data_IF_436183931218
#
_entry.id   IF_436183931218
#
_cell.length_a   1.000
_cell.length_b   1.000
_cell.length_c   1.000
_cell.angle_alpha   90.00
_cell.angle_beta   90.00
_cell.angle_gamma   90.00
#
_symmetry.space_group_name_H-M   'P 1'
#
loop_
_entity.id
_entity.type
_entity.pdbx_description
1 polymer ?
#
# COMPACT_ATOMS: atom_id res chain seq x y z
N UNK A 1 -7.86 50.08 -1.83
CA UNK A 1 -8.78 49.13 -1.01
C UNK A 1 -9.47 48.65 -1.73
N UNK A 2 -9.42 47.32 -1.21
CA UNK A 2 -10.16 46.04 -1.95
C UNK A 2 -10.53 45.37 -0.79
N UNK A 3 -12.18 44.71 -0.82
CA UNK A 3 -12.68 44.34 0.31
C UNK A 3 -11.97 42.16 0.91
N UNK A 4 -11.23 42.24 2.23
CA UNK A 4 -10.40 41.28 2.70
C UNK A 4 -11.62 40.43 2.54
N UNK A 5 -11.61 38.86 2.77
CA UNK A 5 -12.10 38.10 3.18
C UNK A 5 -12.11 37.59 4.60
N UNK A 6 -13.00 37.57 5.37
CA UNK A 6 -12.81 37.06 6.84
C UNK A 6 -13.72 35.49 6.89
N UNK A 7 -12.73 34.68 7.35
CA UNK A 7 -13.54 33.20 7.62
C UNK A 7 -13.31 33.34 8.96
N UNK A 8 -14.43 32.82 9.82
CA UNK A 8 -14.89 32.24 11.08
C UNK A 8 -13.55 30.90 10.99
N UNK A 9 -13.21 31.06 12.61
CA UNK A 9 -12.17 29.52 13.06
C UNK A 9 -12.63 29.68 14.27
N UNK A 10 -13.62 27.81 13.95
CA UNK A 10 -14.19 27.56 15.31
C UNK A 10 -12.98 26.44 15.86
N UNK A 11 -12.55 26.77 16.94
CA UNK A 11 -11.62 25.70 17.33
C UNK A 11 -12.08 24.47 17.89
N UNK A 12 -12.37 23.36 16.89
CA UNK A 12 -12.46 22.12 17.20
C UNK A 12 -11.62 21.56 16.30
N UNK A 13 -10.52 21.35 15.99
CA UNK A 13 -9.91 20.55 14.95
C UNK A 13 -8.69 19.48 15.75
N UNK A 14 -9.64 18.51 16.49
CA UNK A 14 -9.43 17.34 16.96
C UNK A 14 -10.66 16.13 16.78
N UNK A 15 -10.81 16.07 15.36
CA UNK A 15 -11.57 14.83 14.80
C UNK A 15 -11.34 14.65 13.06
N UNK A 16 -10.62 13.39 13.23
CA UNK A 16 -10.31 13.07 11.42
C UNK A 16 -10.16 13.65 10.50
N UNK A 17 -8.91 13.96 10.08
CA UNK A 17 -8.84 15.17 8.88
C UNK A 17 -8.51 14.45 7.52
N UNK A 18 -9.16 13.02 7.72
CA UNK A 18 -9.77 12.16 6.65
C UNK A 18 -11.08 13.18 5.80
N UNK A 19 -10.40 13.88 5.04
CA UNK A 19 -11.32 14.62 3.90
C UNK A 19 -12.09 13.05 2.78
N UNK A 20 -12.92 13.54 2.65
CA UNK A 20 -14.23 12.37 2.33
C UNK A 20 -13.59 12.48 0.90
N UNK A 21 -13.15 12.55 0.52
CA UNK A 21 -12.38 12.82 -1.34
C UNK A 21 -11.07 11.47 -1.21
N UNK A 22 -10.89 10.79 -0.42
CA UNK A 22 -9.90 9.55 -0.72
C UNK A 22 -8.00 10.41 -0.26
N UNK A 23 -7.39 9.68 -0.72
CA UNK A 23 -5.60 10.20 -0.62
C UNK A 23 -5.85 11.27 -1.47
N UNK A 24 -4.99 12.32 -0.41
CA UNK A 24 -4.74 13.98 -1.33
C UNK A 24 -3.89 13.97 -2.18
N UNK A 25 -3.82 14.80 -2.91
CA UNK A 25 -2.97 15.19 -4.15
C UNK A 25 -1.92 15.08 -3.72
N UNK A 26 -0.76 14.51 -4.86
CA UNK A 26 0.56 14.60 -3.99
C UNK A 26 1.01 16.08 -3.80
N UNK A 27 1.64 16.47 -3.24
CA UNK A 27 2.42 17.82 -2.59
C UNK A 27 3.37 18.85 -3.48
N UNK A 28 2.61 19.69 -3.48
CA UNK A 28 2.86 20.39 -4.92
C UNK A 28 4.58 20.62 -4.52
N UNK A 29 5.12 20.78 -3.42
CA UNK A 29 6.62 21.45 -3.85
C UNK A 29 7.73 19.79 -4.15
N UNK A 30 7.16 18.75 -4.12
CA UNK A 30 7.86 17.45 -4.41
C UNK A 30 7.67 17.52 -6.05
N UNK A 31 9.14 16.74 -6.46
CA UNK A 31 8.54 16.49 -8.34
C UNK A 31 6.99 15.16 -8.41
N UNK A 32 6.54 16.01 -9.25
CA UNK A 32 5.27 16.00 -9.73
C UNK A 32 4.93 14.58 -11.02
N UNK A 33 5.90 13.79 -10.66
CA UNK A 33 6.14 12.54 -11.15
C UNK A 33 5.67 11.80 -10.68
N UNK A 34 4.94 10.49 -11.80
CA UNK A 34 4.14 9.17 -10.80
C UNK A 34 5.41 8.30 -10.77
N UNK A 35 6.70 8.00 -10.81
CA UNK A 35 7.55 7.75 -10.21
C UNK A 35 8.11 8.11 -8.61
N UNK A 36 8.03 9.33 -8.65
CA UNK A 36 8.56 9.86 -7.47
C UNK A 36 7.46 9.61 -6.17
N UNK A 37 6.13 9.90 -6.87
CA UNK A 37 4.85 9.48 -5.79
C UNK A 37 4.57 8.18 -5.54
N UNK A 38 4.92 7.04 -5.85
CA UNK A 38 5.15 5.58 -6.02
C UNK A 38 6.44 5.73 -4.97
N UNK A 39 7.62 6.37 -4.93
CA UNK A 39 9.08 6.31 -3.97
C UNK A 39 8.87 6.85 -2.71
N UNK A 40 8.03 8.18 -3.37
CA UNK A 40 7.62 9.03 -1.33
C UNK A 40 6.54 8.24 -0.60
N UNK A 41 5.53 7.75 -1.27
CA UNK A 41 4.60 6.58 -0.43
C UNK A 41 5.35 5.66 -0.11
N UNK A 42 6.47 4.74 -0.75
CA UNK A 42 6.78 3.47 -0.37
C UNK A 42 7.85 3.79 0.51
N UNK A 43 8.63 5.26 1.23
CA UNK A 43 9.07 5.90 1.60
C UNK A 43 8.94 5.97 2.85
N UNK A 44 7.97 6.53 2.67
CA UNK A 44 7.04 6.76 4.40
C UNK A 44 5.96 6.00 5.19
N UNK A 45 5.90 4.75 3.90
CA UNK A 45 5.19 3.94 4.79
C UNK A 45 5.90 2.87 5.35
N UNK A 46 7.26 2.72 4.55
CA UNK A 46 8.81 1.65 4.95
C UNK A 46 9.25 2.71 7.04
N UNK A 47 9.03 3.61 6.43
CA UNK A 47 9.22 4.85 7.90
C UNK A 47 8.55 4.36 9.32
N UNK A 48 6.95 4.43 8.72
CA UNK A 48 6.02 4.03 9.58
C UNK A 48 6.16 2.68 10.13
N UNK A 49 6.51 1.42 9.00
CA UNK A 49 6.69 0.25 9.51
C UNK A 49 7.83 0.41 10.56
N UNK A 50 8.66 0.64 10.41
CA UNK A 50 10.19 1.10 11.29
C UNK A 50 9.62 1.43 12.61
N UNK A 51 8.74 2.48 12.49
CA UNK A 51 8.25 3.16 14.00
C UNK A 51 7.08 2.13 14.71
N UNK A 52 6.87 1.76 14.11
CA UNK A 52 5.72 0.21 14.78
C UNK A 52 6.73 -0.66 15.22
N UNK A 53 7.38 -1.35 14.45
CA UNK A 53 8.46 -2.19 14.72
C UNK A 53 9.31 -2.00 15.89
N UNK A 54 9.59 -1.10 15.88
CA UNK A 54 10.44 -0.08 17.15
C UNK A 54 9.27 -0.33 18.68
N UNK A 55 8.05 -0.34 18.35
CA UNK A 55 7.16 0.38 19.46
C UNK A 55 6.98 2.07 19.89
N UNK A 56 7.39 2.29 18.38
CA UNK A 56 7.75 4.07 18.64
C UNK A 56 5.78 4.82 18.15
N UNK A 57 5.58 4.12 17.82
CA UNK A 57 3.82 4.79 17.14
C UNK A 57 3.25 4.76 18.85
N UNK A 58 2.69 6.07 19.12
CA UNK A 58 1.89 5.98 20.36
C UNK A 58 0.39 4.87 20.20
N UNK A 59 -0.25 4.47 21.21
CA UNK A 59 -1.03 3.62 21.13
C UNK A 59 -2.25 4.65 20.75
N UNK A 60 -3.29 4.04 19.35
CA UNK A 60 -4.37 5.33 19.33
C UNK A 60 -5.36 4.68 20.80
N UNK A 61 -6.04 5.85 20.89
CA UNK A 61 -7.17 6.26 21.85
C UNK A 61 -8.19 6.89 21.83
N UNK A 62 -8.88 6.23 22.72
CA UNK A 62 -10.66 7.11 23.02
C UNK A 62 -10.62 8.24 23.84
N UNK A 63 -11.55 8.89 24.42
CA UNK A 63 -11.78 10.06 25.46
C UNK A 63 -11.46 8.79 26.95
N UNK A 64 -11.53 7.26 26.43
CA UNK A 64 -12.05 6.31 27.70
C UNK A 64 -10.75 6.02 28.06
N UNK A 65 -9.46 6.22 26.99
CA UNK A 65 -7.97 5.06 26.99
C UNK A 65 -7.52 4.72 26.04
N UNK A 66 -6.23 4.22 26.27
CA UNK A 66 -5.69 3.62 25.12
C UNK A 66 -6.07 2.51 24.81
N UNK A 67 -5.99 1.92 23.16
CA UNK A 67 -6.81 1.03 22.84
C UNK A 67 -5.93 -0.32 22.70
N UNK A 68 -5.98 -1.41 22.12
CA UNK A 68 -4.78 -2.72 22.20
C UNK A 68 -4.46 -1.96 20.66
N UNK A 69 -3.49 -2.60 20.41
CA UNK A 69 -2.72 -2.20 19.45
C UNK A 69 -1.95 -4.10 18.08
N UNK A 70 -2.70 -4.87 19.17
CA UNK A 70 -2.33 -6.22 18.61
C UNK A 70 -2.39 -6.60 16.68
N UNK A 71 -3.50 -5.84 16.53
CA UNK A 71 -3.89 -6.17 15.11
C UNK A 71 -2.29 -5.76 14.27
N UNK A 72 -2.25 -4.34 14.68
CA UNK A 72 -1.26 -4.03 13.90
C UNK A 72 0.05 -4.85 13.31
N UNK A 73 0.20 -5.38 14.04
CA UNK A 73 1.39 -6.46 13.91
C UNK A 73 1.13 -7.44 12.42
N UNK A 74 -0.29 -7.53 12.03
CA UNK A 74 -0.84 -8.23 10.28
C UNK A 74 -1.09 -6.56 9.60
N UNK A 75 -0.58 -5.69 9.83
CA UNK A 75 -0.24 -4.62 8.43
C UNK A 75 1.43 -4.78 7.90
N UNK A 76 2.44 -5.47 7.83
CA UNK A 76 2.86 -5.61 7.14
C UNK A 76 3.85 -7.01 7.37
N UNK A 77 4.42 -7.90 6.26
CA UNK A 77 5.29 -8.98 6.47
C UNK A 77 3.88 -9.89 6.35
N UNK A 78 3.23 -9.76 5.96
CA UNK A 78 1.62 -10.78 6.04
C UNK A 78 1.05 -10.69 5.08
N UNK A 79 0.11 -11.47 4.75
CA UNK A 79 -0.66 -11.94 3.82
C UNK A 79 -1.70 -12.92 4.14
N UNK A 80 -3.03 -12.67 3.73
CA UNK A 80 -4.29 -13.91 3.57
C UNK A 80 -3.36 -14.41 2.68
N UNK A 81 -3.84 -16.37 3.04
CA UNK A 81 -3.41 -17.62 2.18
C UNK A 81 -4.79 -18.39 2.51
N UNK A 82 -5.49 -18.62 1.09
CA UNK A 82 -6.52 -19.18 0.61
C UNK A 82 -6.39 -20.58 1.13
N UNK A 83 -7.20 -21.37 2.10
CA UNK A 83 -6.72 -23.23 2.19
C UNK A 83 -8.13 -23.48 1.86
N UNK A 84 -7.83 -25.00 1.17
CA UNK A 84 -8.65 -26.11 1.03
C UNK A 84 -9.91 -26.40 1.46
N UNK A 85 -10.17 -26.63 2.72
CA UNK A 85 -11.05 -26.94 4.30
C UNK A 85 -11.91 -25.88 4.15
N UNK A 86 -12.05 -25.05 3.21
CA UNK A 86 -13.00 -23.47 3.34
C UNK A 86 -12.61 -22.64 4.29
N UNK A 87 -12.00 -22.37 4.81
CA UNK A 87 -10.83 -21.74 5.63
C UNK A 87 -9.60 -20.66 5.07
N UNK A 88 -9.74 -19.43 5.40
CA UNK A 88 -8.47 -18.91 4.92
C UNK A 88 -7.69 -18.70 6.02
N UNK A 89 -6.59 -18.26 6.10
CA UNK A 89 -5.50 -18.31 7.16
C UNK A 89 -4.69 -16.56 7.15
N UNK A 90 -4.73 -15.89 7.86
CA UNK A 90 -3.33 -14.81 8.17
C UNK A 90 -2.25 -15.66 8.69
N UNK A 91 -1.26 -15.26 7.75
CA UNK A 91 0.18 -15.90 7.83
C UNK A 91 0.91 -14.71 7.78
N UNK A 92 1.91 -14.69 9.12
CA UNK A 92 3.02 -13.96 9.16
C UNK A 92 4.30 -14.14 8.95
N UNK A 93 5.19 -13.22 8.42
CA UNK A 93 6.42 -13.73 8.15
C UNK A 93 7.58 -12.71 8.49
N UNK A 94 7.06 -12.31 9.79
CA UNK A 94 7.65 -10.67 10.27
C UNK A 94 8.43 -11.71 11.24
N UNK A 95 9.80 -11.44 11.13
CA UNK A 95 11.09 -12.11 11.60
C UNK A 95 11.35 -11.23 13.22
N UNK A 96 11.35 -12.61 14.37
CA UNK A 96 11.80 -11.80 15.34
C UNK A 96 12.73 -11.01 15.63
N UNK A 97 13.19 -9.92 16.13
CA UNK A 97 13.93 -8.65 16.23
C UNK A 97 14.04 -7.90 14.95
N UNK A 98 13.18 -7.63 14.18
CA UNK A 98 13.19 -7.33 13.17
C UNK A 98 12.39 -5.53 13.39
N UNK A 99 13.65 -4.45 13.04
CA UNK A 99 13.31 -3.05 13.57
C UNK A 99 13.00 -2.81 12.89
N UNK A 100 12.51 -2.70 11.24
CA UNK A 100 12.16 -2.56 10.00
C UNK A 100 12.85 -2.37 9.54
N UNK A 101 14.45 -2.15 9.25
CA UNK A 101 15.29 -1.56 8.30
C UNK A 101 15.65 -2.45 7.31
N UNK A 102 14.65 -3.79 7.62
CA UNK A 102 15.24 -4.60 6.25
C UNK A 102 13.59 -5.06 5.42
N UNK A 103 14.03 -5.82 4.40
CA UNK A 103 13.33 -6.59 3.42
C UNK A 103 12.89 -5.80 2.49
N UNK A 104 11.53 -6.04 1.62
CA UNK A 104 11.33 -5.94 0.37
C UNK A 104 9.67 -5.16 -0.05
N UNK A 105 9.45 -4.85 -1.02
CA UNK A 105 7.57 -4.58 -1.53
C UNK A 105 7.77 -5.17 -2.71
N UNK A 106 6.79 -5.70 -2.89
CA UNK A 106 6.02 -5.93 -4.45
C UNK A 106 5.96 -5.06 -5.03
N UNK A 107 6.32 -4.98 -6.14
CA UNK A 107 5.66 -3.79 -7.49
C UNK A 107 5.03 -4.65 -8.77
N UNK A 108 3.51 -4.21 -8.35
CA UNK A 108 3.03 -4.94 -9.74
C UNK A 108 2.66 -3.80 -10.91
N UNK A 109 3.04 -4.13 -12.16
CA UNK A 109 3.04 -3.31 -13.36
C UNK A 109 2.37 -3.81 -14.47
N UNK A 110 1.30 -3.61 -15.06
CA UNK A 110 1.30 -4.62 -16.40
C UNK A 110 1.18 -6.19 -15.99
N UNK A 111 0.71 -6.04 -15.21
CA UNK A 111 0.60 -8.03 -14.48
C UNK A 111 1.79 -8.31 -14.22
N UNK A 112 2.86 -7.88 -14.30
CA UNK A 112 3.94 -8.00 -13.96
C UNK A 112 4.30 -7.95 -12.81
N UNK A 113 5.04 -8.73 -11.87
CA UNK A 113 5.50 -8.62 -10.32
C UNK A 113 7.15 -8.21 -10.54
N UNK A 114 7.55 -7.24 -9.67
CA UNK A 114 8.77 -7.13 -9.22
C UNK A 114 9.03 -6.87 -7.82
N UNK A 115 10.12 -7.69 -7.29
CA UNK A 115 10.58 -7.48 -6.52
C UNK A 115 11.38 -6.13 -5.58
N UNK A 116 11.36 -5.48 -4.97
CA UNK A 116 12.40 -4.42 -4.69
C UNK A 116 12.57 -4.32 -3.25
N UNK A 117 13.87 -4.73 -3.29
CA UNK A 117 14.47 -4.64 -2.28
C UNK A 117 14.44 -2.83 -1.67
N UNK A 118 14.23 -2.48 -0.34
CA UNK A 118 13.75 -1.04 0.11
C UNK A 118 15.16 -1.02 0.98
N UNK A 119 15.97 -1.49 1.32
CA UNK A 119 16.90 -1.46 2.29
C UNK A 119 18.50 -1.97 1.59
N UNK A 120 19.23 -0.67 2.26
CA UNK A 120 20.59 -0.91 1.57
C UNK A 120 21.76 -1.17 3.26
N UNK A 121 22.87 -1.39 3.08
CA UNK A 121 24.07 -1.35 4.42
C UNK A 121 23.97 -0.16 4.76
N UNK A 122 22.95 0.02 6.31
CA UNK A 122 22.82 1.58 7.21
C UNK A 122 21.49 2.25 7.00
N UNK A 123 20.74 1.07 6.11
CA UNK A 123 19.30 1.78 6.90
C UNK A 123 18.14 1.50 5.39
N UNK A 124 17.18 2.00 5.55
CA UNK A 124 16.23 1.98 4.51
C UNK A 124 16.60 2.76 3.07
N UNK A 125 16.19 2.60 1.40
CA UNK A 125 16.65 3.63 0.86
C UNK A 125 15.93 5.11 0.74
N UNK A 126 16.58 6.00 0.24
CA UNK A 126 15.73 7.32 0.12
C UNK A 126 14.86 7.49 -1.20
N UNK A 127 14.51 8.47 -0.99
CA UNK A 127 13.46 8.91 -2.15
C UNK A 127 13.87 8.63 -3.15
N UNK A 128 14.77 9.42 -3.39
CA UNK A 128 15.71 9.78 -4.96
C UNK A 128 16.21 7.96 -5.36
N UNK A 129 16.43 7.71 -4.91
CA UNK A 129 17.11 5.96 -5.33
C UNK A 129 15.92 5.01 -5.29
N UNK A 130 14.63 5.41 -4.43
CA UNK A 130 13.56 4.67 -4.57
C UNK A 130 12.77 4.84 -5.80
N UNK A 131 13.28 6.27 -6.60
CA UNK A 131 12.51 7.08 -7.81
C UNK A 131 12.68 6.49 -8.95
N UNK A 132 14.52 6.32 -8.73
CA UNK A 132 15.11 5.41 -9.58
C UNK A 132 14.77 3.87 -10.18
N UNK A 133 14.39 3.48 -9.01
CA UNK A 133 13.99 2.10 -9.22
C UNK A 133 12.84 2.11 -9.57
N UNK A 134 11.77 2.78 -9.48
CA UNK A 134 10.46 2.89 -10.00
C UNK A 134 10.43 3.22 -11.16
N UNK A 135 11.10 4.51 -12.19
CA UNK A 135 11.86 4.79 -12.72
C UNK A 135 12.22 3.41 -14.29
N UNK A 136 13.09 2.95 -13.65
CA UNK A 136 13.13 1.47 -14.34
C UNK A 136 12.14 0.37 -14.31
N UNK A 137 11.30 0.17 -13.04
CA UNK A 137 10.22 -0.77 -13.47
C UNK A 137 9.11 -0.01 -14.26
N UNK A 138 8.95 1.11 -14.15
CA UNK A 138 8.11 1.83 -15.85
C UNK A 138 8.62 1.56 -17.25
N UNK A 139 10.16 1.73 -17.18
CA UNK A 139 10.69 1.59 -18.41
C UNK A 139 10.61 0.30 -19.05
N UNK A 140 10.85 -0.77 -17.97
CA UNK A 140 11.06 -2.24 -18.05
C UNK A 140 9.62 -2.80 -18.10
N UNK A 141 8.57 -2.36 -17.95
CA UNK A 141 7.00 -2.95 -17.75
C UNK A 141 6.16 -2.31 -19.27
N UNK A 142 6.87 -2.06 -20.20
CA UNK A 142 6.04 -2.04 -21.19
C UNK A 142 4.67 -2.92 -21.42
N UNK A 143 5.29 -3.79 -21.94
CA UNK A 143 4.46 -5.37 -22.69
C UNK A 143 3.51 -5.62 -20.92
N UNK A 144 2.54 -6.15 -21.78
CA UNK A 144 1.54 -6.88 -20.55
C UNK A 144 1.90 -8.40 -20.61
N UNK A 145 2.19 -8.78 -19.27
CA UNK A 145 2.34 -9.81 -18.47
C UNK A 145 0.59 -10.39 -18.57
N UNK A 146 0.70 -11.92 -18.11
CA UNK A 146 -0.79 -12.48 -17.42
C UNK A 146 -0.84 -11.86 -16.11
N UNK A 147 -2.12 -11.34 -16.32
CA UNK A 147 -2.47 -10.85 -14.87
C UNK A 147 -3.00 -11.62 -14.01
N UNK A 148 -2.19 -12.44 -13.29
CA UNK A 148 -2.24 -13.26 -12.66
C UNK A 148 -2.61 -13.10 -11.01
N UNK A 149 -2.45 -11.87 -10.83
CA UNK A 149 -3.76 -11.48 -9.49
C UNK A 149 -4.96 -11.13 -9.51
N UNK A 150 -5.62 -11.40 -10.78
CA UNK A 150 -6.59 -11.26 -10.66
C UNK A 150 -7.57 -12.43 -10.44
N UNK A 151 -7.12 -13.78 -10.26
CA UNK A 151 -7.42 -15.22 -9.31
C UNK A 151 -7.67 -14.45 -7.83
N UNK A 152 -6.93 -13.56 -7.21
CA UNK A 152 -6.84 -13.84 -6.05
C UNK A 152 -8.27 -12.86 -5.85
N UNK A 153 -8.97 -12.70 -6.52
CA UNK A 153 -10.31 -11.36 -6.46
C UNK A 153 -11.51 -12.79 -6.47
N UNK A 154 -11.20 -14.03 -6.92
CA UNK A 154 -12.25 -14.73 -7.22
C UNK A 154 -12.90 -15.18 -6.00
N UNK A 155 -14.16 -15.89 -6.08
CA UNK A 155 -14.75 -16.81 -4.38
C UNK A 155 -13.82 -17.41 -3.81
N UNK A 156 -13.18 -17.52 -2.93
CA UNK A 156 -12.33 -18.16 -2.01
C UNK A 156 -12.28 -19.80 -2.72
N UNK A 157 -13.12 -20.56 -2.26
CA UNK A 157 -12.78 -21.69 -2.82
C UNK A 157 -12.17 -22.06 -3.65
N UNK A 158 -12.95 -21.16 -4.81
CA UNK A 158 -12.58 -21.19 -6.16
C UNK A 158 -11.03 -20.45 -6.39
N UNK A 159 -10.28 -19.71 -5.61
CA UNK A 159 -9.51 -19.00 -5.57
C UNK A 159 -8.07 -20.21 -4.43
N UNK A 160 -8.74 -21.15 -3.59
CA UNK A 160 -7.76 -22.11 -3.23
C UNK A 160 -7.40 -22.87 -3.92
N UNK A 161 -8.21 -23.50 -4.60
CA UNK A 161 -7.58 -24.64 -5.60
C UNK A 161 -6.61 -24.10 -6.97
N UNK A 162 -7.04 -22.91 -7.04
CA UNK A 162 -6.17 -21.97 -8.30
C UNK A 162 -5.08 -21.79 -7.98
N UNK A 163 -5.27 -21.45 -6.58
CA UNK A 163 -3.81 -21.03 -5.60
C UNK A 163 -2.95 -22.31 -5.15
N UNK A 164 -3.26 -23.44 -5.10
CA UNK A 164 -2.79 -25.20 -5.39
C UNK A 164 -1.86 -25.20 -6.78
N UNK A 165 -2.74 -25.00 -7.92
CA UNK A 165 -2.29 -25.12 -9.02
C UNK A 165 -0.94 -24.23 -9.45
N UNK A 166 -1.41 -22.98 -9.06
CA UNK A 166 -0.52 -22.18 -9.42
C UNK A 166 0.74 -22.43 -8.47
N UNK A 167 1.24 -23.27 -7.33
CA UNK A 167 2.00 -23.02 -6.15
C UNK A 167 2.76 -24.14 -6.81
N UNK A 168 1.90 -25.71 -7.42
CA UNK A 168 2.39 -26.57 -8.34
C UNK A 168 3.32 -26.05 -8.87
N UNK A 169 3.39 -24.97 -10.08
CA UNK A 169 4.23 -24.78 -11.45
C UNK A 169 5.82 -24.67 -11.00
N UNK A 170 6.89 -24.97 -11.72
CA UNK A 170 8.38 -24.69 -11.02
C UNK A 170 8.67 -23.42 -11.12
N UNK A 171 8.58 -22.97 -9.99
CA UNK A 171 9.68 -21.77 -9.73
C UNK A 171 7.91 -20.93 -9.13
N UNK A 172 6.74 -21.05 -9.30
CA UNK A 172 5.96 -20.22 -8.50
C UNK A 172 6.12 -20.00 -7.11
N UNK A 173 6.31 -21.18 -6.21
CA UNK A 173 6.06 -21.34 -5.06
C UNK A 173 7.31 -20.34 -4.12
N UNK A 174 8.35 -20.13 -4.86
CA UNK A 174 9.29 -18.98 -4.73
C UNK A 174 8.48 -17.62 -5.02
N UNK A 175 8.18 -17.48 -6.09
CA UNK A 175 7.09 -15.89 -5.99
C UNK A 175 6.16 -15.40 -5.33
N UNK A 176 5.25 -16.77 -5.05
CA UNK A 176 4.44 -16.83 -3.94
C UNK A 176 4.95 -16.10 -2.49
N UNK A 177 5.91 -16.95 -2.42
CA UNK A 177 6.62 -16.65 -0.59
C UNK A 177 7.05 -14.91 -1.17
N UNK A 178 7.56 -14.48 -2.34
CA UNK A 178 8.21 -13.42 -2.40
C UNK A 178 7.20 -12.23 -2.03
N UNK A 179 5.73 -12.72 -2.75
CA UNK A 179 4.07 -11.43 -2.40
C UNK A 179 4.35 -11.78 -1.11
N UNK A 180 3.83 -12.88 0.08
CA UNK A 180 3.47 -12.83 0.66
C UNK A 180 4.04 -12.63 2.17
N UNK A 181 5.20 -12.38 1.73
CA UNK A 181 6.44 -12.32 2.88
C UNK A 181 6.76 -10.21 2.29
N UNK A 182 6.74 -9.73 1.69
CA UNK A 182 6.65 -8.16 1.36
C UNK A 182 6.34 -7.18 2.37
N UNK A 183 7.01 -6.29 2.51
CA UNK A 183 5.95 -5.83 3.40
C UNK A 183 4.83 -5.20 2.85
N UNK A 184 4.80 -4.23 1.88
CA UNK A 184 3.74 -4.17 0.93
C UNK A 184 3.49 -4.19 -0.18
N UNK A 185 2.51 -4.11 -1.22
CA UNK A 185 2.24 -3.88 -2.47
C UNK A 185 2.13 -2.14 -2.88
N UNK A 186 2.99 -2.05 -4.00
CA UNK A 186 2.84 -1.01 -4.95
C UNK A 186 2.07 -1.16 -6.28
N UNK A 187 1.45 -1.14 -6.76
CA UNK A 187 0.43 -1.24 -7.43
C UNK A 187 0.64 -0.23 -9.03
N UNK A 188 1.30 0.15 -10.11
CA UNK A 188 1.60 0.78 -10.55
C UNK A 188 0.32 1.07 -12.24
N UNK A 189 -0.32 1.42 -12.16
CA UNK A 189 -2.18 1.60 -12.45
C UNK A 189 -1.49 1.94 -13.95
N UNK A 190 -2.33 1.72 -14.94
CA UNK A 190 -2.80 2.32 -16.11
C UNK A 190 -4.21 3.26 -16.35
N UNK A 191 -4.88 3.16 -15.26
CA UNK A 191 -5.93 3.86 -15.15
C UNK A 191 -5.84 5.39 -14.83
N UNK A 192 -6.40 6.12 -15.55
CA UNK A 192 -6.26 7.55 -14.85
C UNK A 192 -8.14 8.13 -14.45
N UNK A 193 -8.61 7.96 -12.85
CA UNK A 193 -9.49 7.98 -12.67
C UNK A 193 -9.97 9.63 -12.59
N UNK A 194 -10.69 10.12 -13.01
CA UNK A 194 -11.53 11.30 -12.79
C UNK A 194 -12.03 11.80 -11.42
N UNK A 195 -12.17 12.39 -10.41
CA UNK A 195 -12.82 12.80 -9.35
C UNK A 195 -12.96 11.70 -8.44
N UNK A 196 -13.88 11.55 -7.17
CA UNK A 196 -13.95 9.83 -6.61
C UNK A 196 -14.41 9.02 -6.60
N UNK A 197 -15.58 9.47 -7.64
CA UNK A 197 -16.39 7.96 -7.88
C UNK A 197 -15.11 7.06 -8.65
N UNK A 198 -14.82 7.62 -9.98
CA UNK A 198 -13.70 6.77 -10.83
C UNK A 198 -12.66 6.30 -9.73
N UNK A 199 -11.84 7.27 -9.11
CA UNK A 199 -11.09 7.29 -7.91
C UNK A 199 -11.54 5.40 -7.00
N UNK A 200 -12.71 6.08 -6.66
CA UNK A 200 -13.09 4.63 -5.95
C UNK A 200 -13.23 3.57 -6.68
N UNK A 201 -13.95 3.50 -7.77
CA UNK A 201 -14.09 2.03 -8.81
C UNK A 201 -12.63 1.54 -8.98
N UNK A 202 -11.83 2.71 -9.87
CA UNK A 202 -10.53 2.34 -10.04
C UNK A 202 -9.53 1.19 -8.72
N UNK A 203 -9.82 2.06 -7.31
CA UNK A 203 -9.12 1.21 -6.59
C UNK A 203 -9.75 0.47 -5.71
N UNK A 204 -11.08 -0.13 -5.47
CA UNK A 204 -11.88 -0.94 -4.64
C UNK A 204 -11.91 -2.00 -6.09
N UNK A 205 -12.06 -1.98 -7.08
CA UNK A 205 -12.67 -2.63 -8.45
C UNK A 205 -11.72 -2.68 -9.10
N UNK A 206 -10.67 -2.37 -9.50
CA UNK A 206 -9.67 -2.15 -10.68
C UNK A 206 -10.41 -1.77 -11.61
N UNK A 207 -11.40 -0.82 -11.61
CA UNK A 207 -11.43 -0.31 -13.01
C UNK A 207 -13.38 -0.87 -12.65
N UNK A 208 -14.16 0.22 -13.86
CA UNK A 208 -15.12 -0.48 -14.18
C UNK A 208 -15.59 -1.65 -14.39
N UNK A 209 -14.96 -2.63 -14.94
CA UNK A 209 -14.61 -3.61 -15.48
C UNK A 209 -14.13 -4.79 -14.64
N UNK A 210 -13.10 -3.89 -13.89
CA UNK A 210 -11.83 -5.30 -13.15
C UNK A 210 -10.90 -5.52 -14.24
N UNK A 211 -10.57 -4.16 -15.05
CA UNK A 211 -9.33 -4.18 -16.14
C UNK A 211 -7.90 -3.98 -15.51
N UNK A 212 -7.75 -3.88 -14.12
CA UNK A 212 -7.03 -3.91 -13.22
C UNK A 212 -6.68 -4.63 -11.94
N UNK A 213 -7.36 -5.46 -11.99
CA UNK A 213 -7.62 -6.40 -11.06
C UNK A 213 -6.19 -7.65 -11.19
N UNK A 214 -5.72 -7.90 -12.16
CA UNK A 214 -4.86 -8.10 -12.56
C UNK A 214 -3.29 -7.73 -12.07
N UNK A 215 -3.38 -6.74 -11.61
CA UNK A 215 -2.39 -5.82 -11.36
C UNK A 215 -2.42 -5.75 -9.78
N UNK A 216 -3.22 -6.77 -8.86
CA UNK A 216 -3.82 -6.44 -7.79
C UNK A 216 -3.32 -7.58 -6.49
N UNK A 217 -3.16 -8.06 -5.44
CA UNK A 217 -2.95 -9.45 -5.10
C UNK A 217 -3.74 -8.97 -3.35
N UNK A 218 -5.27 -9.12 -4.05
CA UNK A 218 -5.93 -8.50 -2.71
C UNK A 218 -6.26 -9.43 -1.09
N UNK A 219 -5.61 -10.45 -1.46
CA UNK A 219 -4.86 -11.20 -0.08
C UNK A 219 -4.18 -10.35 0.75
N UNK A 220 -3.56 -9.80 0.30
CA UNK A 220 -1.86 -8.73 0.76
C UNK A 220 -2.86 -7.48 1.68
N UNK A 221 -2.40 -7.00 2.62
CA UNK A 221 -2.89 -6.38 3.75
C UNK A 221 -2.54 -4.98 3.33
N UNK A 222 -2.22 -4.25 2.80
CA UNK A 222 -1.85 -3.34 2.53
C UNK A 222 -1.27 -2.85 0.79
N UNK A 223 -1.92 -2.38 0.21
CA UNK A 223 -1.56 -2.27 -1.47
C UNK A 223 -2.02 -0.97 -2.12
N UNK A 224 -0.51 -0.09 -1.49
CA UNK A 224 -0.71 1.27 -2.22
C UNK A 224 -0.84 1.15 -3.86
N UNK A 225 -1.82 2.28 -4.13
CA UNK A 225 -2.49 1.95 -5.77
C UNK A 225 -1.70 3.84 -6.43
N UNK A 226 -0.70 3.53 -7.56
CA UNK A 226 -0.14 5.34 -8.15
C UNK A 226 -0.31 4.80 -9.50
N UNK A 227 -1.65 6.26 -10.11
CA UNK A 227 -2.20 5.69 -11.52
C UNK A 227 -1.43 6.60 -12.02
N UNK A 228 -1.29 6.39 -13.74
CA UNK A 228 -0.31 6.96 -14.81
C UNK A 228 -0.96 8.85 -14.96
N UNK A 229 -1.68 8.93 -14.33
CA UNK A 229 -2.49 10.28 -14.12
C UNK A 229 -1.81 11.29 -12.82
N UNK A 230 -1.06 10.50 -11.83
CA UNK A 230 -0.60 10.72 -10.53
C UNK A 230 -1.70 10.86 -9.49
N UNK A 231 -2.73 10.23 -9.77
CA UNK A 231 -3.72 9.87 -8.67
C UNK A 231 -3.16 8.73 -7.79
N UNK A 232 -3.54 8.54 -6.51
CA UNK A 232 -3.16 7.46 -5.90
C UNK A 232 -4.44 6.82 -5.08
N UNK A 233 -4.46 5.68 -4.35
CA UNK A 233 -5.38 5.39 -3.92
C UNK A 233 -4.36 4.51 -2.54
N UNK A 234 -5.53 3.64 -1.89
CA UNK A 234 -5.39 2.34 -1.30
C UNK A 234 -6.25 0.87 -1.14
N UNK A 235 -5.74 -0.41 -1.21
CA UNK A 235 -6.83 -0.92 -0.82
C UNK A 235 -6.40 -1.87 0.45
N UNK A 236 -7.18 -2.55 1.62
CA UNK A 236 -7.00 -3.18 2.41
C UNK A 236 -7.32 -4.87 2.69
N UNK A 237 -6.76 -5.29 3.19
CA UNK A 237 -7.37 -6.74 2.97
C UNK A 237 -8.18 -6.74 4.63
N UNK A 238 -9.13 -7.37 5.27
CA UNK A 238 -10.08 -6.74 6.52
C UNK A 238 -10.30 -8.01 7.07
N UNK A 239 -9.28 -9.27 7.35
CA UNK A 239 -9.75 -10.23 7.55
C UNK A 239 -9.36 -10.82 9.32
N UNK A 240 -8.34 -9.62 9.55
CA UNK A 240 -7.44 -9.48 10.75
C UNK A 240 -7.63 -8.40 11.45
N UNK A 241 -7.62 -7.29 10.82
CA UNK A 241 -7.60 -5.89 10.63
C UNK A 241 -8.85 -5.15 10.31
N UNK A 242 -9.10 -3.98 11.46
CA UNK A 242 -10.17 -3.28 10.47
C UNK A 242 -9.59 -2.12 10.18
N UNK A 243 -10.24 -0.75 9.61
CA UNK A 243 -10.38 -0.04 8.85
C UNK A 243 -9.53 0.91 9.70
N UNK A 244 -9.30 1.16 11.01
CA UNK A 244 -9.04 2.20 12.00
C UNK A 244 -7.08 2.14 11.38
N UNK A 245 -6.34 0.73 11.97
CA UNK A 245 -5.05 1.09 11.49
C UNK A 245 -4.63 1.33 9.61
N UNK A 246 -5.38 0.96 8.81
CA UNK A 246 -5.17 1.10 7.65
C UNK A 246 -5.49 3.17 7.25
N UNK A 247 -6.57 3.00 7.74
CA UNK A 247 -6.93 4.87 7.74
C UNK A 247 -5.63 5.43 8.44
N UNK A 248 -4.93 5.01 9.28
CA UNK A 248 -4.37 5.65 10.32
C UNK A 248 -2.50 5.73 9.44
N UNK A 249 -1.98 4.51 9.29
CA UNK A 249 -1.25 4.42 7.70
C UNK A 249 -0.72 5.18 6.94
N UNK A 250 -2.73 5.77 6.50
CA UNK A 250 -2.70 6.86 4.90
C UNK A 250 -2.43 7.74 5.80
N UNK A 251 -3.25 8.50 6.55
CA UNK A 251 -3.04 9.99 7.02
C UNK A 251 -1.88 10.21 7.61
N UNK A 252 -0.72 9.30 8.78
CA UNK A 252 0.98 9.41 8.66
C UNK A 252 1.23 9.46 7.41
N UNK A 253 1.05 8.66 6.49
CA UNK A 253 1.65 8.69 5.41
C UNK A 253 2.00 10.01 4.53
N UNK A 254 0.76 10.80 4.50
CA UNK A 254 0.33 11.30 3.61
C UNK A 254 0.67 12.91 4.09
N UNK A 255 0.59 12.74 5.90
CA UNK A 255 0.70 13.71 6.43
C UNK A 255 2.66 14.26 6.43
N UNK A 256 3.47 12.79 6.22
CA UNK A 256 4.59 13.24 6.44
C UNK A 256 5.10 13.70 5.30
N UNK A 257 4.59 13.67 4.00
CA UNK A 257 4.63 13.79 2.63
C UNK A 257 4.63 15.05 2.39
N UNK A 258 3.44 15.92 3.09
CA UNK A 258 3.45 17.29 3.26
C UNK A 258 4.33 18.09 3.94
N UNK A 259 4.95 17.41 4.94
CA UNK A 259 6.26 17.78 5.77
C UNK A 259 7.24 18.21 4.89
N UNK A 260 7.67 19.38 5.00
CA UNK A 260 9.20 19.71 4.20
C UNK A 260 10.56 19.08 5.12
N UNK A 261 9.89 18.71 6.15
CA UNK A 261 11.26 18.04 6.99
C UNK A 261 11.11 16.68 6.89
N UNK A 262 10.68 16.27 5.96
CA UNK A 262 10.32 14.71 5.54
C UNK A 262 11.44 13.95 5.31
N UNK A 263 12.02 12.99 5.73
CA UNK A 263 13.46 12.27 5.52
C UNK A 263 13.85 11.57 4.09
N UNK A 264 13.38 12.49 3.13
CA UNK A 264 13.37 12.23 1.87
C UNK A 264 14.36 10.83 1.37
#
# INVERSE_FOLDING_TARGET
>A
MYPTTVSITSSSDYWLNARIDGFTPHPAHLPQTTSHRAAALTRSAMLFRQRLKRGELPPDATKEGPMCMDTWRWMFDCCRVPGTDGKDFSVSFAQPGDTGDSGHVVVMRNGRLWRLDVSVPGGLLGTDELQKQFEYIYQNSQDKAPGVGVLTSNNRDVWAKDYQALREIPGNAEILREIESCAFIVCLDQGRPQGPVELSRASWHGGVRGEELGNRWVDKPCQFIVYDNGAAGFMGEHSVMDGTPTVRLCDEVLTDLHSPTFPH
#
